data_IF_428359397716
#
_entry.id   IF_428359397716
#
_cell.length_a   1.000
_cell.length_b   1.000
_cell.length_c   1.000
_cell.angle_alpha   90.00
_cell.angle_beta   90.00
_cell.angle_gamma   90.00
#
_symmetry.space_group_name_H-M   'P 1'
#
loop_
_entity.id
_entity.type
_entity.pdbx_description
1 polymer ?
#
# COMPACT_ATOMS: atom_id res chain seq x y z
N UNK A 1 10.27 -21.65 4.52
CA UNK A 1 10.36 -20.37 4.43
C UNK A 1 11.62 -19.96 3.67
N UNK A 2 12.75 -21.41 2.97
CA UNK A 2 13.83 -21.31 2.70
C UNK A 2 13.27 -21.75 0.88
N UNK A 3 12.47 -22.65 1.04
CA UNK A 3 11.82 -23.24 -0.30
C UNK A 3 11.43 -22.25 -1.19
N UNK A 4 10.33 -21.24 -1.01
CA UNK A 4 9.59 -19.97 -1.60
C UNK A 4 10.56 -19.06 -2.38
N UNK A 5 12.02 -18.87 -2.09
CA UNK A 5 12.77 -18.05 -3.06
C UNK A 5 14.22 -19.00 -3.70
N UNK A 6 13.64 -20.05 -3.47
CA UNK A 6 14.40 -20.93 -4.58
C UNK A 6 13.76 -21.43 -6.03
N UNK A 7 12.37 -21.09 -6.05
CA UNK A 7 11.42 -21.88 -6.90
C UNK A 7 11.49 -20.46 -8.32
N UNK A 8 12.62 -19.28 -8.03
CA UNK A 8 12.81 -17.50 -8.65
C UNK A 8 13.70 -18.01 -9.06
N UNK A 9 14.83 -19.48 -8.66
CA UNK A 9 15.93 -19.16 -9.73
C UNK A 9 16.38 -20.21 -10.72
N UNK A 10 15.68 -21.06 -10.96
CA UNK A 10 15.59 -22.37 -12.22
C UNK A 10 14.37 -21.78 -13.25
N UNK A 11 14.72 -20.63 -13.79
CA UNK A 11 13.99 -21.06 -15.07
C UNK A 11 13.63 -19.59 -16.23
N UNK A 12 14.62 -19.26 -15.99
CA UNK A 12 14.05 -17.90 -16.68
C UNK A 12 15.57 -17.00 -17.69
N UNK A 13 16.08 -17.97 -18.74
CA UNK A 13 16.83 -17.27 -19.95
C UNK A 13 15.95 -15.79 -20.21
N UNK A 14 16.52 -14.37 -19.72
CA UNK A 14 16.27 -13.44 -20.20
C UNK A 14 15.89 -12.48 -18.92
N UNK A 15 16.50 -10.93 -19.16
CA UNK A 15 16.84 -10.45 -17.72
C UNK A 15 15.51 -9.90 -17.36
N UNK A 16 14.53 -10.61 -16.94
CA UNK A 16 13.46 -10.63 -15.82
C UNK A 16 13.83 -9.83 -14.78
N UNK A 17 14.05 -9.23 -14.21
CA UNK A 17 15.28 -8.49 -12.89
C UNK A 17 13.92 -8.78 -11.74
N UNK A 18 14.46 -8.51 -10.58
CA UNK A 18 13.99 -8.74 -9.86
C UNK A 18 12.60 -7.90 -9.29
N UNK A 19 13.05 -6.64 -9.87
CA UNK A 19 11.97 -5.83 -9.47
C UNK A 19 10.41 -5.79 -9.49
N UNK A 20 9.79 -6.62 -10.84
CA UNK A 20 8.90 -7.23 -10.35
C UNK A 20 8.36 -7.82 -9.57
N UNK A 21 8.84 -8.84 -9.22
CA UNK A 21 8.20 -9.81 -8.19
C UNK A 21 8.32 -9.23 -6.44
N UNK A 22 9.45 -8.37 -6.21
CA UNK A 22 9.36 -7.54 -5.13
C UNK A 22 8.27 -6.48 -5.01
N UNK A 23 8.18 -5.60 -6.34
CA UNK A 23 7.03 -4.93 -6.05
C UNK A 23 5.49 -5.53 -6.51
N UNK A 24 5.65 -6.59 -6.82
CA UNK A 24 4.39 -7.41 -6.68
C UNK A 24 3.81 -7.64 -5.56
N UNK A 25 4.77 -8.58 -4.55
CA UNK A 25 4.80 -8.50 -3.02
C UNK A 25 4.45 -7.62 -2.05
N UNK A 26 5.03 -5.74 -2.55
CA UNK A 26 5.29 -5.31 -2.06
C UNK A 26 3.50 -4.56 -1.23
N UNK A 27 2.26 -5.10 -1.91
CA UNK A 27 1.13 -4.60 -1.79
C UNK A 27 0.35 -5.39 -0.43
N UNK A 28 1.00 -6.88 -0.70
CA UNK A 28 0.23 -7.95 0.20
C UNK A 28 0.98 -7.58 2.14
N UNK A 29 2.50 -7.31 1.36
CA UNK A 29 3.13 -6.96 2.73
C UNK A 29 2.96 -5.68 3.84
N UNK A 30 2.66 -4.82 2.68
CA UNK A 30 1.77 -3.61 3.64
C UNK A 30 0.73 -4.01 3.64
N UNK A 31 -0.08 -4.66 3.15
CA UNK A 31 -1.71 -4.89 3.98
C UNK A 31 -1.55 -5.93 4.73
N UNK A 32 -0.35 -6.52 5.20
CA UNK A 32 -0.38 -7.96 6.17
C UNK A 32 0.32 -6.92 8.10
N UNK A 33 1.09 -5.99 7.29
CA UNK A 33 0.87 -4.84 8.64
C UNK A 33 0.26 -3.74 8.72
N UNK A 34 -0.53 -3.56 8.09
CA UNK A 34 -1.76 -2.79 8.77
C UNK A 34 -2.76 -3.66 9.15
N UNK A 35 -2.56 -4.87 8.71
CA UNK A 35 -3.63 -5.91 9.72
C UNK A 35 -2.81 -5.77 10.62
N UNK A 36 -2.11 -6.18 11.32
CA UNK A 36 -1.50 -6.22 12.45
C UNK A 36 -1.53 -5.63 13.10
N UNK A 37 -1.36 -4.21 12.52
CA UNK A 37 -1.34 -2.50 13.19
C UNK A 37 -2.93 -2.61 13.63
N UNK A 38 -4.43 -2.83 12.92
CA UNK A 38 -5.27 -2.65 13.60
C UNK A 38 -5.71 -3.60 14.56
N UNK A 39 -5.20 -5.26 14.15
CA UNK A 39 -5.69 -6.14 15.47
C UNK A 39 -4.70 -5.76 16.72
N UNK A 40 -3.64 -5.77 16.55
CA UNK A 40 -3.01 -4.69 18.11
C UNK A 40 -4.15 -3.65 18.15
N UNK A 41 -4.51 -2.74 17.67
CA UNK A 41 -4.96 -1.67 17.93
C UNK A 41 -6.63 -1.75 18.97
N UNK A 42 -6.90 -3.73 17.92
CA UNK A 42 -8.18 -4.15 18.45
C UNK A 42 -8.10 -4.38 20.12
N UNK A 43 -6.90 -5.37 20.18
CA UNK A 43 -6.68 -5.66 21.49
C UNK A 43 -6.53 -4.93 22.78
N UNK A 44 -6.00 -3.35 22.01
CA UNK A 44 -5.73 -2.36 22.91
C UNK A 44 -7.13 -1.69 22.97
N UNK A 45 -8.06 -1.89 22.62
CA UNK A 45 -9.57 -0.95 22.37
C UNK A 45 -9.89 0.60 21.83
N UNK A 46 -8.29 0.77 21.20
CA UNK A 46 -8.16 2.14 20.34
C UNK A 46 -9.21 2.08 18.72
N UNK A 47 -9.39 1.18 18.22
CA UNK A 47 -10.15 1.14 16.92
C UNK A 47 -11.33 2.35 16.50
N UNK A 48 -11.45 2.61 17.44
CA UNK A 48 -12.59 3.72 17.65
C UNK A 48 -11.68 5.35 17.12
N UNK A 49 -10.31 5.45 17.06
CA UNK A 49 -9.87 6.18 16.56
C UNK A 49 -10.01 6.26 14.84
N UNK A 50 -10.06 7.92 14.89
CA UNK A 50 -9.92 8.31 12.80
C UNK A 50 -8.94 7.57 12.15
N UNK A 51 -7.82 7.25 12.77
CA UNK A 51 -6.77 6.87 12.35
C UNK A 51 -6.65 5.28 11.96
N UNK A 52 -7.31 4.32 12.89
CA UNK A 52 -7.30 3.37 12.33
C UNK A 52 -8.90 2.86 11.48
N UNK A 53 -9.92 3.73 11.54
CA UNK A 53 -10.55 3.66 10.88
C UNK A 53 -10.40 4.54 9.62
N UNK A 54 -9.33 4.74 9.26
CA UNK A 54 -8.92 5.66 7.57
C UNK A 54 -8.16 4.09 7.21
N UNK A 55 -7.12 3.22 7.97
CA UNK A 55 -6.33 2.14 7.54
C UNK A 55 -7.27 1.03 7.13
N UNK A 56 -8.47 1.14 8.09
CA UNK A 56 -9.81 0.08 7.89
C UNK A 56 -10.17 0.13 6.57
N UNK A 57 -10.70 1.70 5.94
CA UNK A 57 -10.89 1.89 4.79
C UNK A 57 -10.49 1.74 3.61
N UNK A 58 -8.93 1.85 3.59
CA UNK A 58 -7.77 1.97 2.30
C UNK A 58 -7.33 0.37 2.55
N UNK A 59 -8.01 -0.38 3.35
CA UNK A 59 -7.57 -1.95 3.47
C UNK A 59 -8.22 -2.43 2.85
N UNK A 60 -9.98 -1.99 2.70
CA UNK A 60 -10.90 -2.49 2.36
C UNK A 60 -11.25 -2.41 0.97
N UNK A 61 -10.71 -0.84 0.04
CA UNK A 61 -10.08 -0.85 -0.94
C UNK A 61 -9.39 -1.22 -1.52
N UNK A 62 -8.15 -1.94 -0.71
CA UNK A 62 -7.02 -2.92 -1.32
C UNK A 62 -7.75 -4.29 -1.71
N UNK A 63 -8.37 -4.88 -0.20
CA UNK A 63 -9.80 -6.35 -0.92
C UNK A 63 -10.39 -6.01 -1.79
N UNK A 64 -11.00 -5.18 -1.81
CA UNK A 64 -12.28 -5.18 -3.05
C UNK A 64 -11.10 -5.07 -4.56
N UNK A 65 -10.03 -4.88 -4.28
CA UNK A 65 -9.61 -4.64 -5.72
C UNK A 65 -8.61 -6.19 -5.99
N UNK A 66 -8.56 -7.06 -4.70
CA UNK A 66 -7.79 -8.09 -4.33
C UNK A 66 -8.89 -9.22 -4.94
N UNK A 67 -10.10 -8.97 -4.70
CA UNK A 67 -11.40 -10.00 -5.20
C UNK A 67 -12.05 -9.41 -6.20
N UNK A 68 -11.73 -8.22 -6.97
CA UNK A 68 -12.16 -8.15 -8.88
C UNK A 68 -10.95 -8.83 -9.20
N UNK A 69 -10.24 -9.16 -9.03
CA UNK A 69 -8.45 -9.68 -9.11
C UNK A 69 -8.92 -10.98 -9.23
N UNK A 70 -9.25 -11.60 -8.22
CA UNK A 70 -9.37 -12.78 -8.25
C UNK A 70 -10.66 -13.49 -9.43
N UNK A 71 -11.37 -12.63 -9.34
CA UNK A 71 -12.95 -13.27 -10.13
C UNK A 71 -12.54 -12.82 -11.69
N UNK A 72 -11.84 -11.66 -12.09
CA UNK A 72 -11.19 -11.72 -13.36
C UNK A 72 -9.96 -12.76 -13.62
N UNK A 73 -9.55 -13.65 -12.75
CA UNK A 73 -8.41 -14.37 -13.24
C UNK A 73 -8.92 -16.20 -13.19
N UNK A 74 -10.12 -16.42 -13.34
CA UNK A 74 -10.93 -17.33 -13.42
C UNK A 74 -10.56 -18.32 -14.62
N UNK A 75 -9.47 -19.24 -15.02
CA UNK A 75 -9.48 -19.46 -16.36
C UNK A 75 -8.08 -19.71 -16.83
N UNK A 76 -7.28 -20.66 -16.13
CA UNK A 76 -5.82 -20.94 -16.63
C UNK A 76 -4.77 -19.94 -16.31
N UNK A 77 -3.46 -20.21 -15.82
CA UNK A 77 -2.64 -19.09 -15.19
C UNK A 77 -1.46 -19.82 -15.42
N UNK A 78 -0.57 -18.75 -16.23
CA UNK A 78 1.09 -18.91 -16.26
C UNK A 78 1.22 -18.75 -14.61
N UNK A 79 2.46 -18.99 -14.29
CA UNK A 79 3.24 -18.77 -13.18
C UNK A 79 3.41 -17.44 -12.34
N UNK A 80 3.38 -16.21 -13.03
CA UNK A 80 3.52 -14.70 -12.52
C UNK A 80 2.32 -14.62 -12.30
N UNK A 81 1.08 -15.31 -12.85
CA UNK A 81 -0.16 -14.71 -12.60
C UNK A 81 -0.65 -16.06 -11.33
N UNK A 82 -0.48 -16.69 -11.20
CA UNK A 82 -0.72 -17.62 -9.61
C UNK A 82 -0.16 -16.68 -8.80
N UNK A 83 1.22 -16.36 -8.84
CA UNK A 83 1.73 -15.81 -7.81
C UNK A 83 0.98 -14.39 -7.11
N UNK A 84 0.87 -13.82 -8.21
CA UNK A 84 -0.30 -12.61 -8.15
C UNK A 84 -2.11 -12.94 -7.03
N UNK A 85 -2.43 -13.75 -7.47
CA UNK A 85 -3.38 -14.98 -7.18
C UNK A 85 -3.22 -15.20 -5.88
N UNK A 86 -2.71 -16.10 -5.19
CA UNK A 86 -2.19 -16.25 -4.32
C UNK A 86 -1.49 -15.25 -3.11
N UNK A 87 -1.01 -14.19 -3.84
CA UNK A 87 -0.85 -12.88 -3.06
C UNK A 87 -2.34 -11.94 -2.79
N UNK A 88 -3.04 -12.02 -3.59
CA UNK A 88 -4.61 -11.45 -3.55
C UNK A 88 -5.26 -12.55 -2.39
N UNK A 89 -5.23 -13.50 -2.38
CA UNK A 89 -6.03 -14.34 -1.77
C UNK A 89 -5.22 -14.33 -0.14
N UNK A 90 -3.92 -13.90 -0.13
CA UNK A 90 -3.29 -13.17 1.14
C UNK A 90 -4.13 -12.28 1.26
N UNK A 91 -4.49 -11.17 0.37
CA UNK A 91 -4.72 -10.05 0.66
C UNK A 91 -6.20 -10.24 1.75
N UNK A 92 -7.15 -11.28 1.11
CA UNK A 92 -8.45 -11.54 1.87
C UNK A 92 -8.23 -12.00 3.43
N UNK A 93 -7.07 -12.78 3.72
CA UNK A 93 -6.68 -13.14 5.14
C UNK A 93 -7.01 -11.43 6.00
N UNK A 94 -6.70 -10.36 5.43
CA UNK A 94 -6.92 -9.17 5.91
C UNK A 94 -8.59 -8.66 6.10
N UNK A 95 -9.52 -9.35 5.84
CA UNK A 95 -10.77 -8.73 5.93
C UNK A 95 -10.89 -9.10 7.61
N UNK A 96 -10.86 -9.97 7.87
CA UNK A 96 -11.06 -9.95 9.53
C UNK A 96 -10.94 -8.75 10.23
N UNK A 97 -9.45 -8.29 10.44
CA UNK A 97 -9.21 -7.37 11.12
C UNK A 97 -10.24 -6.21 10.65
N UNK A 98 -10.48 -6.08 9.34
CA UNK A 98 -11.22 -4.96 8.38
C UNK A 98 -12.38 -5.21 8.89
N UNK A 99 -13.03 -6.20 8.94
CA UNK A 99 -14.34 -6.28 9.72
C UNK A 99 -14.62 -6.20 11.01
N UNK A 100 -13.68 -6.48 12.11
CA UNK A 100 -13.55 -6.28 13.55
C UNK A 100 -13.22 -4.94 13.52
N UNK A 101 -12.64 -4.19 13.37
CA UNK A 101 -12.01 -2.74 12.46
C UNK A 101 -13.17 -2.00 12.89
N UNK A 102 -14.52 -2.11 11.75
CA UNK A 102 -15.64 -1.23 11.62
C UNK A 102 -16.73 -1.61 13.08
N UNK A 103 -16.57 -3.29 12.83
CA UNK A 103 -17.52 -3.37 14.05
C UNK A 103 -17.72 -2.78 15.65
N UNK A 104 -16.55 -3.03 15.72
CA UNK A 104 -15.75 -2.50 17.14
C UNK A 104 -15.59 -0.94 17.46
N UNK A 105 -15.18 -0.39 15.90
CA UNK A 105 -14.90 0.93 16.11
C UNK A 105 -16.02 1.96 15.88
N UNK A 106 -17.18 1.55 15.52
CA UNK A 106 -18.33 2.29 15.20
C UNK A 106 -18.44 3.24 13.89
N UNK A 107 -17.75 2.75 12.83
CA UNK A 107 -17.45 3.50 12.05
C UNK A 107 -18.72 3.33 10.60
N UNK A 108 -18.71 4.13 9.86
CA UNK A 108 -19.69 3.86 8.58
C UNK A 108 -18.97 4.15 7.57
N UNK A 109 -18.76 2.72 6.55
CA UNK A 109 -17.97 2.76 5.61
C UNK A 109 -17.52 3.84 5.24
N UNK A 110 -18.89 4.67 4.37
CA UNK A 110 -18.73 5.59 3.52
C UNK A 110 -18.74 7.25 4.17
N UNK A 111 -19.02 7.00 5.77
CA UNK A 111 -19.34 8.47 6.21
C UNK A 111 -17.89 8.60 6.82
N UNK A 112 -16.56 8.01 6.41
CA UNK A 112 -15.51 8.67 6.85
C UNK A 112 -14.68 9.22 5.32
N UNK A 113 -15.19 9.30 4.84
CA UNK A 113 -15.01 9.99 3.16
C UNK A 113 -14.22 11.61 3.12
N UNK A 114 -16.06 11.79 4.01
CA UNK A 114 -15.75 13.52 4.15
C UNK A 114 -14.71 14.02 4.95
N UNK A 115 -14.08 13.25 5.96
CA UNK A 115 -12.59 13.47 6.70
C UNK A 115 -11.70 13.06 5.57
N UNK A 116 -11.71 12.04 4.94
CA UNK A 116 -10.49 11.80 3.88
C UNK A 116 -10.09 12.99 3.39
N UNK A 117 -10.97 13.55 2.58
CA UNK A 117 -11.10 14.62 1.69
C UNK A 117 -10.84 16.09 2.08
N UNK A 118 -11.12 16.15 3.52
CA UNK A 118 -10.29 17.15 4.79
C UNK A 118 -9.17 17.78 4.78
N UNK A 119 -8.48 16.21 5.08
CA UNK A 119 -7.06 16.01 4.97
C UNK A 119 -6.30 16.26 4.12
N UNK A 120 -6.69 15.79 2.91
CA UNK A 120 -6.08 15.91 2.07
C UNK A 120 -5.58 17.60 1.37
N UNK A 121 -6.21 18.28 1.91
CA UNK A 121 -6.25 20.16 2.07
C UNK A 121 -5.33 20.65 2.96
N UNK A 122 -5.61 19.95 4.31
CA UNK A 122 -4.89 20.54 4.91
C UNK A 122 -3.47 20.56 5.21
N UNK A 123 -2.62 20.76 5.86
CA UNK A 123 -1.36 21.06 6.56
C UNK A 123 -1.09 21.59 7.50
N UNK A 124 -0.66 21.33 8.85
CA UNK A 124 -0.26 21.90 9.89
C UNK A 124 1.00 22.25 10.33
N UNK A 125 1.75 20.91 9.57
CA UNK A 125 3.41 21.78 9.85
C UNK A 125 4.23 20.91 8.62
N UNK A 126 5.45 21.25 8.87
CA UNK A 126 6.35 20.99 7.69
C UNK A 126 6.52 19.81 7.47
N UNK A 127 6.57 18.60 7.94
CA UNK A 127 6.57 17.09 8.45
C UNK A 127 5.23 16.61 7.78
N UNK A 128 4.46 17.26 8.24
CA UNK A 128 2.78 16.72 7.32
C UNK A 128 2.88 17.37 5.92
N UNK A 129 3.49 18.48 5.64
CA UNK A 129 3.46 19.15 4.03
C UNK A 129 4.05 17.81 3.61
N UNK A 130 5.24 17.23 3.79
CA UNK A 130 6.33 16.36 3.06
C UNK A 130 5.21 15.26 2.88
N UNK A 131 5.01 14.40 4.01
CA UNK A 131 3.54 13.44 4.23
C UNK A 131 2.35 13.83 3.04
N UNK A 132 1.94 15.05 3.14
CA UNK A 132 0.63 14.98 2.19
C UNK A 132 1.47 15.13 0.84
N UNK A 133 2.54 15.51 0.22
CA UNK A 133 2.99 15.60 -0.79
C UNK A 133 3.33 14.18 -1.11
N UNK A 134 3.78 13.31 -0.24
CA UNK A 134 3.63 11.38 -0.89
C UNK A 134 2.25 11.22 -0.68
N UNK A 135 1.54 11.64 0.02
CA UNK A 135 0.03 11.48 -0.10
C UNK A 135 -0.35 12.09 -1.85
N UNK A 136 -0.14 13.01 -1.93
CA UNK A 136 -1.08 13.43 -3.38
C UNK A 136 -0.29 12.88 -4.39
N UNK A 137 1.12 12.22 -4.53
CA UNK A 137 1.88 11.85 -5.06
C UNK A 137 1.52 10.40 -5.69
N UNK A 138 1.08 9.97 -4.86
CA UNK A 138 0.52 8.26 -4.75
C UNK A 138 -0.95 8.44 -5.28
N UNK A 139 -1.77 9.39 -5.12
CA UNK A 139 -2.87 9.20 -5.21
C UNK A 139 -3.62 9.90 -6.39
N UNK A 140 -2.33 10.37 -7.55
CA UNK A 140 -1.99 10.79 -8.78
C UNK A 140 -1.69 9.44 -9.51
N UNK A 141 -0.43 8.67 -8.85
CA UNK A 141 -0.42 7.76 -9.59
C UNK A 141 -1.99 7.00 -9.61
N UNK A 142 -3.00 6.86 -8.93
CA UNK A 142 -3.71 5.93 -8.60
C UNK A 142 -5.05 6.37 -9.44
N UNK A 143 -5.27 7.71 -9.31
CA UNK A 143 -6.02 8.24 -10.33
C UNK A 143 -5.34 7.85 -12.18
N UNK A 144 -4.01 8.15 -12.00
CA UNK A 144 -3.72 7.45 -13.72
C UNK A 144 -4.14 6.02 -13.87
N UNK A 145 -3.86 5.05 -12.69
CA UNK A 145 -3.67 3.83 -12.93
C UNK A 145 -5.67 3.62 -13.39
N UNK A 146 -6.27 4.33 -12.89
CA UNK A 146 -7.70 4.16 -13.04
C UNK A 146 -8.33 4.10 -14.42
N UNK A 147 -7.68 5.24 -14.98
CA UNK A 147 -8.12 5.86 -16.11
C UNK A 147 -7.24 4.83 -17.09
N UNK A 148 -5.89 4.23 -16.75
CA UNK A 148 -5.55 3.34 -17.51
C UNK A 148 -6.56 1.85 -17.29
N UNK A 149 -6.97 1.58 -16.18
CA UNK A 149 -7.68 0.07 -16.50
C UNK A 149 -9.78 0.41 -17.24
N UNK A 150 -9.95 1.96 -16.97
CA UNK A 150 -11.02 2.45 -17.94
C UNK A 150 -10.68 2.19 -19.50
N UNK A 151 -9.48 2.59 -20.07
CA UNK A 151 -9.29 2.73 -21.11
C UNK A 151 -9.30 0.72 -21.96
N UNK A 152 -8.52 -0.05 -20.84
CA UNK A 152 -8.52 -1.00 -21.29
C UNK A 152 -9.76 -1.52 -21.41
N UNK A 153 -10.42 -1.45 -20.28
CA UNK A 153 -12.02 -1.95 -20.67
C UNK A 153 -12.78 -1.37 -21.56
N UNK A 154 -12.67 -0.25 -22.47
CA UNK A 154 -13.20 0.51 -23.42
C UNK A 154 -12.64 -0.11 -24.63
N UNK A 155 -11.09 -0.82 -25.00
CA UNK A 155 -10.68 -1.68 -25.63
C UNK A 155 -10.95 -2.58 -25.96
N UNK A 156 -11.83 -3.40 -25.05
CA UNK A 156 -12.20 -4.82 -25.02
C UNK A 156 -10.93 -5.68 -24.70
N UNK A 157 -9.65 -5.22 -23.33
CA UNK A 157 -8.76 -6.07 -23.74
C UNK A 157 -9.17 -7.45 -22.21
N UNK A 158 -7.96 -8.26 -22.31
CA UNK A 158 -8.42 -9.20 -21.72
C UNK A 158 -8.60 -9.58 -20.06
N UNK A 159 -9.32 -9.87 -19.59
CA UNK A 159 -9.97 -9.84 -18.34
C UNK A 159 -8.18 -9.90 -17.46
N UNK A 160 -7.69 -10.99 -17.90
CA UNK A 160 -5.61 -10.89 -17.06
C UNK A 160 -5.56 -9.93 -17.07
N UNK A 161 -5.18 -9.13 -18.39
CA UNK A 161 -4.94 -7.64 -18.27
C UNK A 161 -5.27 -7.02 -17.39
N UNK A 162 -6.46 -7.06 -17.27
CA UNK A 162 -7.74 -6.01 -15.86
C UNK A 162 -7.27 -6.38 -14.40
N UNK A 163 -7.02 -7.43 -14.01
CA UNK A 163 -6.79 -8.35 -13.17
C UNK A 163 -5.26 -7.81 -12.51
N UNK A 164 -4.28 -7.94 -13.61
CA UNK A 164 -3.01 -7.46 -13.03
C UNK A 164 -3.01 -5.47 -13.17
N UNK A 165 -3.82 -5.11 -13.35
CA UNK A 165 -3.85 -3.44 -13.73
C UNK A 165 -4.55 -3.20 -11.89
N UNK A 166 -5.75 -3.82 -11.61
CA UNK A 166 -6.40 -3.93 -10.18
C UNK A 166 -5.43 -4.52 -9.20
N UNK A 167 -4.91 -5.39 -8.97
CA UNK A 167 -4.00 -5.18 -7.97
C UNK A 167 -3.13 -3.93 -7.64
N UNK A 168 -2.62 -3.76 -8.90
CA UNK A 168 -1.83 -2.41 -8.75
C UNK A 168 -2.13 -1.35 -7.94
N UNK A 169 -3.89 -1.24 -8.75
CA UNK A 169 -4.73 -0.05 -8.02
C UNK A 169 -4.93 0.10 -6.53
N UNK A 170 -5.18 -1.40 -6.37
CA UNK A 170 -5.12 -1.91 -4.91
C UNK A 170 -3.82 -1.45 -4.06
N UNK A 171 -2.71 -1.78 -4.23
CA UNK A 171 -1.55 -1.23 -3.57
C UNK A 171 -1.72 0.41 -3.59
N UNK A 172 -1.94 1.07 -4.82
CA UNK A 172 -1.82 2.89 -4.58
C UNK A 172 -2.92 3.14 -3.66
N UNK A 173 -4.02 2.44 -3.46
CA UNK A 173 -5.38 3.15 -2.57
C UNK A 173 -4.53 2.77 -1.29
N UNK A 174 -3.83 1.87 -0.54
CA UNK A 174 -3.77 1.43 0.29
C UNK A 174 -2.79 2.51 0.70
N UNK A 175 -1.30 2.58 -0.05
CA UNK A 175 -0.14 3.52 0.29
C UNK A 175 -1.12 4.85 0.82
N UNK A 176 -1.63 5.21 -0.35
CA UNK A 176 -2.20 6.52 -0.24
C UNK A 176 -2.95 6.83 1.12
N UNK A 177 -3.78 5.72 2.00
CA UNK A 177 -3.96 5.93 3.24
C UNK A 177 -3.12 5.77 3.86
N UNK A 178 -2.21 4.85 4.21
CA UNK A 178 -1.54 4.51 4.91
C UNK A 178 -0.33 6.59 4.96
N UNK A 179 0.28 7.01 3.81
CA UNK A 179 0.39 7.93 3.58
C UNK A 179 -0.31 9.46 4.23
N UNK A 180 -1.99 9.54 3.93
CA UNK A 180 -2.42 10.24 4.94
C UNK A 180 -2.28 10.06 6.63
N UNK A 181 -2.44 9.25 6.98
CA UNK A 181 -2.32 8.57 8.31
C UNK A 181 -0.90 9.30 9.12
N UNK A 182 -0.17 8.79 8.08
CA UNK A 182 1.24 9.31 8.63
C UNK A 182 1.67 10.59 8.56
N UNK A 183 0.56 11.64 7.82
CA UNK A 183 0.76 12.92 7.54
C UNK A 183 0.07 13.53 8.97
N UNK A 184 -1.38 12.79 9.19
CA UNK A 184 -2.38 12.83 10.18
C UNK A 184 -1.24 12.76 11.97
N UNK A 185 -0.49 11.63 11.86
CA UNK A 185 0.11 11.54 12.56
C UNK A 185 1.43 13.00 13.38
N UNK A 186 1.96 13.23 11.68
CA UNK A 186 3.09 14.17 11.57
C UNK A 186 2.24 15.26 12.10
N UNK A 187 1.20 15.55 11.43
CA UNK A 187 0.55 17.20 12.17
C UNK A 187 0.62 17.08 13.38
N UNK A 188 -0.08 16.02 14.49
CA UNK A 188 0.15 15.95 15.65
C UNK A 188 0.98 15.63 16.68
N UNK A 189 2.21 15.69 15.88
CA UNK A 189 3.62 15.26 16.22
C UNK A 189 3.87 13.81 17.16
N UNK A 190 2.76 12.94 16.51
CA UNK A 190 2.99 11.75 17.13
C UNK A 190 3.67 10.35 16.50
N UNK A 191 4.28 10.55 15.96
CA UNK A 191 5.44 9.89 14.66
C UNK A 191 5.96 8.66 15.43
N UNK A 192 6.64 9.20 16.57
CA UNK A 192 7.36 8.34 17.92
C UNK A 192 6.21 6.94 18.19
N UNK A 193 5.29 6.87 18.18
CA UNK A 193 4.05 5.68 18.00
C UNK A 193 4.17 4.63 16.84
N UNK A 194 4.48 3.35 18.07
CA UNK A 194 5.07 2.20 17.46
C UNK A 194 4.10 1.98 15.80
N UNK A 195 3.02 1.89 16.35
CA UNK A 195 2.17 2.25 14.73
C UNK A 195 2.71 2.91 13.61
N UNK A 196 3.23 4.11 13.95
CA UNK A 196 3.89 5.67 12.85
C UNK A 196 5.20 4.67 12.32
N UNK A 197 5.55 4.20 12.93
CA UNK A 197 7.25 4.11 12.76
C UNK A 197 6.97 2.78 11.94
N UNK A 198 5.93 1.76 12.35
CA UNK A 198 6.25 0.35 11.22
C UNK A 198 5.30 0.89 10.01
N UNK A 199 4.01 2.06 10.35
CA UNK A 199 3.46 2.50 8.95
C UNK A 199 4.81 3.27 8.01
N UNK A 200 5.73 3.99 8.62
CA UNK A 200 6.97 4.45 8.23
C UNK A 200 8.06 3.58 7.16
N UNK A 201 8.17 2.14 8.12
CA UNK A 201 8.75 0.97 7.51
C UNK A 201 8.11 0.50 6.46
N UNK A 202 6.89 0.56 6.25
CA UNK A 202 6.01 -0.53 5.21
C UNK A 202 6.30 0.02 4.42
N UNK A 203 5.71 1.83 4.45
CA UNK A 203 5.72 2.82 3.18
C UNK A 203 6.86 2.92 2.31
N UNK A 204 8.26 2.81 3.34
CA UNK A 204 9.05 2.70 3.06
C UNK A 204 9.86 1.78 1.78
N UNK A 205 9.81 0.48 2.72
CA UNK A 205 9.68 -0.28 1.71
C UNK A 205 8.92 -0.48 0.36
N UNK A 206 7.35 0.09 0.52
CA UNK A 206 6.45 0.08 -0.69
C UNK A 206 7.38 1.07 -2.21
N UNK A 207 7.83 2.02 -1.30
CA UNK A 207 8.00 2.94 -2.57
C UNK A 207 9.84 2.52 -2.99
N UNK A 208 10.40 1.96 -2.06
CA UNK A 208 11.91 1.26 -2.69
C UNK A 208 11.49 0.52 -4.08
N UNK A 209 10.57 -0.74 -3.57
CA UNK A 209 10.35 -1.46 -4.45
C UNK A 209 9.42 -0.73 -5.81
N UNK A 210 9.14 0.71 -5.69
CA UNK A 210 8.52 1.09 -6.56
C UNK A 210 9.14 1.67 -7.61
N UNK A 211 10.11 2.10 -6.65
CA UNK A 211 11.81 2.97 -7.45
C UNK A 211 12.33 1.64 -8.41
N UNK A 212 12.83 0.94 -7.44
CA UNK A 212 13.28 -0.26 -8.12
C UNK A 212 12.34 -1.08 -9.53
N UNK A 213 11.75 -0.99 -9.06
CA UNK A 213 10.92 -1.89 -10.58
C UNK A 213 10.69 -1.13 -11.69
N UNK A 214 10.40 0.74 -11.52
CA UNK A 214 10.31 1.35 -12.63
C UNK A 214 12.05 1.34 -13.61
N UNK A 215 12.75 1.52 -12.57
CA UNK A 215 14.38 1.25 -12.42
C UNK A 215 14.72 0.35 -13.49
N UNK A 216 14.68 -0.86 -13.20
CA UNK A 216 14.65 -2.30 -13.86
C UNK A 216 13.84 -2.57 -14.96
N UNK A 217 12.71 -2.15 -15.14
CA UNK A 217 11.84 -2.40 -16.38
C UNK A 217 12.07 -1.59 -17.52
N UNK A 218 12.20 -0.20 -17.16
CA UNK A 218 12.65 0.66 -17.66
C UNK A 218 13.95 1.73 -18.39
N UNK A 219 14.64 0.73 -17.79
CA UNK A 219 15.96 1.24 -17.87
C UNK A 219 16.32 2.97 -17.84
N UNK A 220 15.59 3.43 -17.47
CA UNK A 220 15.60 4.91 -17.51
C UNK A 220 15.78 5.34 -15.97
N UNK A 221 16.04 6.62 -15.62
CA UNK A 221 16.36 7.23 -14.58
C UNK A 221 14.93 8.48 -14.89
N UNK A 222 13.89 8.22 -14.21
CA UNK A 222 12.81 8.79 -14.98
C UNK A 222 12.44 9.79 -13.48
N UNK A 223 11.66 10.71 -13.29
CA UNK A 223 11.54 11.65 -12.21
C UNK A 223 10.56 10.94 -11.34
N UNK A 224 9.97 10.27 -11.76
CA UNK A 224 9.00 8.86 -10.69
C UNK A 224 9.87 8.30 -10.38
N UNK A 225 11.08 7.32 -10.43
CA UNK A 225 11.80 6.84 -9.90
C UNK A 225 12.66 7.96 -8.69
N UNK A 226 13.44 9.01 -8.90
CA UNK A 226 13.31 9.99 -8.02
C UNK A 226 12.13 10.22 -7.18
N UNK A 227 11.17 10.81 -7.20
CA UNK A 227 10.14 10.72 -6.17
C UNK A 227 9.55 9.50 -5.74
N UNK A 228 10.08 8.33 -6.55
CA UNK A 228 9.47 7.34 -4.87
C UNK A 228 10.94 6.79 -4.27
N UNK A 229 11.97 6.93 -4.88
CA UNK A 229 13.41 7.03 -3.64
C UNK A 229 13.33 7.88 -3.01
N UNK A 230 13.01 9.26 -3.56
CA UNK A 230 13.02 10.53 -2.23
C UNK A 230 12.03 9.82 -1.63
N UNK A 231 10.72 9.56 -1.90
CA UNK A 231 9.77 9.29 -0.49
C UNK A 231 9.92 7.86 0.15
N UNK A 232 10.76 6.91 -0.11
CA UNK A 232 11.08 6.01 0.54
C UNK A 232 12.51 6.10 1.26
N UNK A 233 13.06 7.00 1.12
CA UNK A 233 14.03 7.33 2.06
C UNK A 233 13.63 8.15 2.94
N UNK A 234 13.00 9.19 2.44
CA UNK A 234 12.61 10.16 3.88
C UNK A 234 10.98 9.30 4.54
N UNK A 235 10.60 8.07 4.68
CA UNK A 235 9.90 7.68 5.77
C UNK A 235 10.82 6.34 6.49
N UNK A 236 11.68 5.94 5.38
CA UNK A 236 12.62 5.22 6.26
C UNK A 236 13.57 6.30 7.62
N UNK A 237 14.12 7.20 6.91
CA UNK A 237 14.67 8.18 7.84
C UNK A 237 13.82 8.51 8.90
N UNK A 238 12.58 9.43 8.78
CA UNK A 238 11.68 9.00 9.88
C UNK A 238 11.16 8.06 10.79
N UNK A 239 11.02 6.48 10.44
CA UNK A 239 11.12 5.77 11.14
C UNK A 239 12.81 5.42 12.31
N UNK A 240 13.49 5.84 11.43
CA UNK A 240 14.96 5.19 12.55
C UNK A 240 15.11 6.88 13.64
N UNK A 241 14.46 8.25 12.93
CA UNK A 241 14.72 9.02 13.95
C UNK A 241 13.60 9.04 14.88
N UNK A 242 12.58 8.64 15.04
CA UNK A 242 10.91 8.43 15.56
C UNK A 242 11.77 7.11 16.30
N UNK A 243 12.49 6.00 16.18
CA UNK A 243 13.15 4.89 17.14
C UNK A 243 13.99 5.06 18.02
N UNK A 244 14.69 6.30 17.97
CA UNK A 244 15.91 7.32 18.23
C UNK A 244 15.37 7.81 19.01
N UNK A 245 13.82 9.08 18.98
CA UNK A 245 13.84 9.64 19.83
C UNK A 245 12.98 8.59 20.80
N UNK A 246 12.45 7.60 20.43
CA UNK A 246 11.46 6.78 21.46
C UNK A 246 12.33 6.18 22.46
N UNK A 247 13.61 5.31 22.03
CA UNK A 247 14.63 5.07 22.65
C UNK A 247 15.22 5.76 24.37
N UNK A 248 15.30 7.23 23.87
CA UNK A 248 15.53 8.07 24.89
C UNK A 248 14.70 8.49 25.55
N UNK A 249 13.75 7.95 26.06
CA UNK A 249 12.31 8.10 26.77
C UNK A 249 11.91 6.89 27.22
#
# INVERSE_FOLDING_TARGET
VATALGICYNGIGGPVGLGLPLYAASGPYLAAGVSSTLESAASAGRLGSDTYKRLALFLTEFNLCGLTTILLAIGGTTLRQQLFYVLSLASLLSLSPTLAGYKNGGGKLFGDIGGVIKEFFTCKNLNGFIYLGGTWFVAALKVLKIVDIVNLVIEGNPAKTLATRAVRLGRLALLTGTMLVLKSAADRDRLEGTTFIDLNILSSAVFGCMAFYIKTIRGALTPLVYASAGFSAFTALNAINSMIKKSKK
#
